data_IF_957566556802
#
_entry.id   IF_957566556802
#
_cell.length_a   1.000
_cell.length_b   1.000
_cell.length_c   1.000
_cell.angle_alpha   90.00
_cell.angle_beta   90.00
_cell.angle_gamma   90.00
#
_symmetry.space_group_name_H-M   'P 1'
#
loop_
_entity.id
_entity.type
_entity.pdbx_description
1 polymer ?
#
# COMPACT_ATOMS: atom_id res chain seq x y z
N UNK A 1 -2.21 -6.86 -7.47
CA UNK A 1 -2.89 -6.21 -6.53
C UNK A 1 -1.60 -4.80 -6.59
N UNK A 2 -1.47 -3.88 -6.53
CA UNK A 2 -0.63 -3.02 -6.32
C UNK A 2 -0.94 -1.76 -4.99
N UNK A 3 -0.22 -1.93 -4.12
CA UNK A 3 -0.27 -1.51 -3.01
C UNK A 3 0.71 0.11 -2.93
N UNK A 4 0.74 1.43 -2.50
CA UNK A 4 1.11 2.63 -2.48
C UNK A 4 1.68 2.81 -0.96
N UNK A 5 2.48 2.68 -0.97
CA UNK A 5 2.60 2.95 0.49
C UNK A 5 2.94 2.07 1.38
N UNK A 6 4.04 1.32 1.71
CA UNK A 6 4.18 0.02 2.44
C UNK A 6 4.29 0.29 3.51
N UNK A 7 4.00 1.39 4.32
CA UNK A 7 4.25 1.83 5.96
C UNK A 7 3.23 1.10 6.72
N UNK A 8 2.89 1.49 8.06
CA UNK A 8 2.29 0.76 8.93
C UNK A 8 0.37 0.33 8.21
N UNK A 9 0.09 0.84 7.35
CA UNK A 9 -1.45 0.47 6.78
C UNK A 9 -0.73 -0.73 5.55
N UNK A 10 -0.22 0.35 4.58
CA UNK A 10 0.02 -0.14 3.54
C UNK A 10 0.65 -2.13 3.40
N UNK A 11 1.64 -1.97 4.55
CA UNK A 11 2.11 -3.37 4.70
C UNK A 11 1.55 -4.84 5.06
N UNK A 12 0.60 -4.12 5.85
CA UNK A 12 -0.71 -5.16 6.00
C UNK A 12 -1.44 -5.15 4.81
N UNK A 13 -2.13 -4.34 3.85
CA UNK A 13 -2.50 -4.30 2.89
C UNK A 13 -2.18 -5.92 1.43
N UNK A 14 -0.87 -5.17 1.74
CA UNK A 14 -0.04 -6.30 1.12
C UNK A 14 0.21 -7.80 1.41
N UNK A 15 -0.10 -7.40 2.74
CA UNK A 15 0.15 -9.09 3.35
C UNK A 15 -1.50 -10.06 2.98
N UNK A 16 -2.79 -8.78 3.41
CA UNK A 16 -3.70 -9.34 3.21
C UNK A 16 -4.23 -9.56 1.58
N UNK A 17 -3.72 -8.62 0.85
CA UNK A 17 -3.43 -8.98 -0.62
C UNK A 17 -3.61 -9.98 -1.02
N UNK A 18 -2.09 -10.90 -0.52
CA UNK A 18 -1.53 -11.83 -0.51
C UNK A 18 -2.20 -12.99 -0.54
N UNK A 19 -2.71 -12.87 1.05
CA UNK A 19 -2.99 -14.33 1.57
C UNK A 19 -4.64 -14.57 0.71
N UNK A 20 -5.00 -13.29 0.38
CA UNK A 20 -6.47 -13.53 -0.99
C UNK A 20 -6.06 -14.06 -1.96
N UNK A 21 -4.89 -14.52 -2.46
CA UNK A 21 -4.30 -14.83 -3.97
C UNK A 21 -3.81 -14.00 -4.98
N UNK A 22 -3.89 -12.85 -4.28
CA UNK A 22 -3.17 -11.91 -5.07
C UNK A 22 -1.12 -11.77 -5.53
N UNK A 23 -1.11 -11.75 -6.50
CA UNK A 23 0.36 -11.20 -7.04
C UNK A 23 0.24 -9.67 -6.47
N UNK A 24 1.25 -9.69 -5.63
CA UNK A 24 0.98 -7.83 -4.97
C UNK A 24 2.27 -6.91 -5.68
N UNK A 25 2.08 -6.29 -6.05
CA UNK A 25 3.36 -5.39 -6.14
C UNK A 25 3.39 -3.89 -5.54
N UNK A 26 4.71 -3.64 -4.73
CA UNK A 26 4.67 -2.87 -3.92
C UNK A 26 5.29 -1.48 -4.21
N UNK A 27 5.28 -0.31 -4.32
CA UNK A 27 5.62 0.78 -4.18
C UNK A 27 5.85 1.31 -2.86
N UNK A 28 6.55 2.36 -2.98
CA UNK A 28 7.11 3.00 -2.02
C UNK A 28 8.47 3.89 -1.89
N UNK A 29 8.95 4.62 -1.43
CA UNK A 29 9.90 5.84 -1.58
C UNK A 29 11.29 5.30 -0.41
N UNK A 30 10.53 4.50 0.71
CA UNK A 30 11.91 4.03 1.34
C UNK A 30 12.25 2.78 0.76
N UNK A 31 13.30 2.28 0.26
CA UNK A 31 14.31 1.30 -0.15
C UNK A 31 14.38 -0.16 1.37
N UNK A 32 13.78 0.20 2.97
CA UNK A 32 13.94 -0.73 4.09
C UNK A 32 12.74 -1.00 4.03
N UNK A 33 11.85 -0.35 3.73
CA UNK A 33 10.08 -1.04 3.64
C UNK A 33 9.69 -1.63 2.37
N UNK A 34 10.52 -1.47 1.14
CA UNK A 34 10.41 -2.24 0.26
C UNK A 34 11.17 -3.32 0.23
N UNK A 35 12.12 -3.29 0.93
CA UNK A 35 12.80 -4.66 1.24
C UNK A 35 12.11 -5.56 2.24
N UNK A 36 11.62 -5.08 2.94
CA UNK A 36 10.73 -5.50 4.08
C UNK A 36 9.59 -6.32 3.34
N UNK A 37 8.98 -5.59 3.02
CA UNK A 37 7.40 -6.12 2.07
C UNK A 37 7.86 -7.25 1.23
N UNK A 38 8.83 -6.80 0.59
CA UNK A 38 9.30 -8.25 -0.52
C UNK A 38 9.63 -9.22 0.21
N UNK A 39 10.29 -9.47 0.99
CA UNK A 39 10.11 -10.28 1.91
C UNK A 39 8.93 -11.45 2.27
N UNK A 40 7.85 -10.54 2.58
CA UNK A 40 6.83 -10.86 3.21
C UNK A 40 5.69 -11.04 2.20
N UNK A 41 5.30 -10.24 1.44
CA UNK A 41 4.56 -10.35 0.75
C UNK A 41 4.42 -10.11 -0.98
N UNK A 42 5.22 -9.21 -1.42
CA UNK A 42 5.40 -8.50 -2.34
C UNK A 42 5.98 -9.38 -3.49
N UNK A 43 5.67 -9.26 -4.92
CA UNK A 43 6.46 -10.60 -5.71
C UNK A 43 6.93 -8.99 -6.75
N UNK A 44 7.10 -8.26 -6.84
CA UNK A 44 7.44 -6.84 -6.79
C UNK A 44 7.45 -5.67 -5.86
N UNK A 45 8.88 -5.38 -6.44
CA UNK A 45 8.69 -4.07 -5.24
C UNK A 45 9.80 -2.81 -6.64
N UNK A 46 9.10 -1.77 -6.25
CA UNK A 46 9.35 -0.32 -7.11
C UNK A 46 9.52 0.60 -6.23
N UNK A 47 10.91 1.49 -6.45
CA UNK A 47 10.81 2.59 -5.87
C UNK A 47 10.47 3.95 -6.22
N UNK A 48 9.63 4.60 -6.24
CA UNK A 48 8.71 5.85 -7.11
C UNK A 48 9.55 6.99 -6.97
N UNK A 49 11.36 6.95 -6.16
CA UNK A 49 11.51 8.19 -6.13
C UNK A 49 12.47 7.94 -8.24
N UNK A 50 13.17 6.55 -8.06
CA UNK A 50 13.39 6.14 -9.17
C UNK A 50 12.53 6.12 -10.54
N UNK A 51 10.94 5.84 -10.65
CA UNK A 51 10.26 5.90 -11.60
C UNK A 51 9.44 7.19 -11.77
N UNK A 52 8.70 6.95 -12.63
CA UNK A 52 7.84 8.60 -13.02
C UNK A 52 6.59 7.63 -12.79
N UNK A 53 4.78 7.86 -12.83
CA UNK A 53 4.00 7.14 -12.95
C UNK A 53 4.27 6.04 -14.58
N UNK A 54 4.74 7.15 -15.58
CA UNK A 54 4.65 6.21 -16.60
C UNK A 54 5.71 5.01 -16.54
N UNK A 55 6.81 5.36 -15.90
CA UNK A 55 7.62 4.58 -15.60
C UNK A 55 7.81 3.39 -14.52
N UNK A 56 6.52 3.73 -13.60
CA UNK A 56 5.95 2.66 -13.00
C UNK A 56 4.99 1.64 -13.50
N UNK A 57 4.18 1.90 -14.19
CA UNK A 57 3.55 1.22 -15.13
C UNK A 57 4.51 0.57 -16.34
N UNK A 58 5.17 1.14 -16.82
CA UNK A 58 6.03 0.15 -17.66
C UNK A 58 6.44 -0.91 -17.28
N UNK A 59 6.94 -0.78 -15.74
CA UNK A 59 8.00 -1.83 -15.00
C UNK A 59 6.73 -2.86 -14.67
N UNK A 60 5.44 -2.30 -13.99
CA UNK A 60 4.53 -3.47 -13.99
C UNK A 60 4.00 -4.02 -14.96
N UNK A 61 3.74 -3.52 -16.19
CA UNK A 61 2.72 -4.42 -17.56
C UNK A 61 4.90 -5.67 -17.75
N UNK A 62 5.48 -4.64 -17.70
CA UNK A 62 6.74 -6.06 -17.97
C UNK A 62 6.49 -7.21 -17.16
N UNK A 63 6.41 -6.89 -15.59
CA UNK A 63 6.61 -7.81 -14.84
C UNK A 63 5.31 -8.84 -14.85
N UNK A 64 3.91 -8.32 -15.18
CA UNK A 64 2.81 -8.90 -15.91
C UNK A 64 2.99 -9.53 -16.81
N UNK A 65 3.20 -9.41 -18.09
CA UNK A 65 4.01 -10.13 -19.19
C UNK A 65 4.60 -11.15 -18.75
N UNK A 66 5.83 -11.49 -17.86
CA UNK A 66 7.14 -12.40 -17.97
C UNK A 66 6.76 -13.23 -17.06
N UNK A 67 5.04 -12.95 -16.05
CA UNK A 67 4.98 -13.66 -15.17
C UNK A 67 3.28 -14.17 -15.51
N UNK A 68 2.61 -14.28 -17.00
CA UNK A 68 1.26 -14.61 -17.56
C UNK A 68 0.03 -13.85 -16.76
N UNK A 69 0.30 -12.55 -16.27
CA UNK A 69 -0.55 -12.28 -15.08
C UNK A 69 -1.13 -10.86 -16.16
N UNK A 70 -2.90 -10.61 -15.66
CA UNK A 70 -3.60 -9.64 -16.59
C UNK A 70 -2.94 -8.61 -16.50
N UNK A 71 -2.82 -7.87 -17.81
CA UNK A 71 -2.73 -6.43 -18.06
C UNK A 71 -3.52 -5.02 -17.66
N UNK A 72 -4.83 -5.61 -17.45
CA UNK A 72 -5.78 -5.00 -16.99
C UNK A 72 -7.06 -5.28 -15.40
N UNK A 73 -7.48 -4.33 -14.76
CA UNK A 73 -8.38 -5.36 -14.13
C UNK A 73 -7.65 -4.56 -12.70
N UNK A 74 -6.93 -4.24 -12.54
CA UNK A 74 -5.99 -3.94 -11.21
C UNK A 74 -6.53 -3.63 -10.09
N UNK A 75 -6.26 -4.11 -9.12
CA UNK A 75 -6.56 -3.40 -7.89
C UNK A 75 -5.69 -2.57 -7.05
N UNK A 76 -5.55 -1.39 -6.84
CA UNK A 76 -4.66 -0.12 -6.65
C UNK A 76 -5.05 0.56 -5.38
N UNK A 77 -4.61 -0.07 -3.98
CA UNK A 77 -4.93 0.38 -2.76
C UNK A 77 -3.84 1.27 -2.41
N UNK A 78 -4.25 2.70 -2.44
CA UNK A 78 -3.75 4.13 -2.11
C UNK A 78 -3.33 4.09 -0.58
N UNK A 79 -2.35 3.61 0.11
CA UNK A 79 -1.81 3.62 1.67
C UNK A 79 -1.00 4.81 2.30
N UNK A 80 -0.41 5.60 1.16
CA UNK A 80 0.55 6.36 1.67
C UNK A 80 0.35 7.58 2.60
N UNK A 81 -1.06 7.88 1.98
CA UNK A 81 -1.52 9.41 3.23
C UNK A 81 -0.56 10.67 2.02
N UNK A 82 -0.26 10.61 0.74
CA UNK A 82 0.50 12.01 0.43
C UNK A 82 0.19 11.97 -0.68
N UNK A 83 -0.22 13.26 -1.07
CA UNK A 83 -0.34 13.79 -2.90
C UNK A 83 0.25 13.10 -3.69
N UNK A 84 1.01 12.64 -3.67
CA UNK A 84 2.47 12.48 -4.71
C UNK A 84 1.63 10.88 -4.65
N UNK A 85 1.85 10.02 -3.64
CA UNK A 85 1.09 8.77 -3.96
C UNK A 85 0.33 8.79 -4.31
N UNK A 86 -1.52 9.49 -4.19
CA UNK A 86 -2.46 9.78 -4.77
C UNK A 86 -2.44 9.91 -6.15
N UNK A 87 -1.63 10.69 -6.84
CA UNK A 87 -1.39 11.07 -8.19
C UNK A 87 -0.65 9.59 -8.78
N UNK A 88 -0.22 9.11 -8.13
CA UNK A 88 0.94 8.26 -8.59
C UNK A 88 -0.63 6.32 -8.65
N UNK A 89 -0.97 6.58 -7.45
CA UNK A 89 -2.02 5.71 -7.93
C UNK A 89 -3.25 6.03 -9.12
N UNK A 90 -3.28 6.60 -9.66
CA UNK A 90 -4.22 7.85 -10.51
C UNK A 90 -3.82 7.20 -11.82
N UNK A 91 -2.98 7.67 -11.97
CA UNK A 91 -1.50 7.56 -13.20
C UNK A 91 -1.20 6.02 -13.45
N UNK A 92 -1.52 4.96 -12.33
CA UNK A 92 -1.49 3.59 -12.67
C UNK A 92 -2.64 2.70 -13.32
N UNK A 93 -3.91 3.76 -13.45
CA UNK A 93 -5.27 2.84 -13.79
C UNK A 93 -5.05 2.72 -15.46
N UNK A 94 -5.31 1.38 -15.30
CA UNK A 94 -5.97 0.78 -16.58
C UNK A 94 -7.36 0.47 -16.59
N UNK A 95 -7.58 -0.36 -17.71
CA UNK A 95 -9.03 -0.71 -18.52
C UNK A 95 -9.78 -1.63 -16.84
N UNK A 96 -10.86 -1.41 -16.63
CA UNK A 96 -11.55 -2.24 -15.29
C UNK A 96 -10.48 -2.00 -14.12
N UNK A 97 -10.03 -1.19 -14.07
CA UNK A 97 -9.09 -0.77 -12.68
C UNK A 97 -10.06 -0.32 -11.61
N UNK A 98 -9.44 -0.70 -10.38
CA UNK A 98 -9.79 -0.47 -9.26
C UNK A 98 -9.27 0.31 -8.42
N UNK A 99 -9.24 1.30 -8.01
CA UNK A 99 -8.26 2.35 -7.29
C UNK A 99 -9.36 2.71 -5.89
N UNK A 100 -8.88 1.67 -4.74
CA UNK A 100 -8.96 2.04 -3.13
C UNK A 100 -8.21 3.49 -2.46
N UNK A 101 -9.05 4.43 -1.98
CA UNK A 101 -7.90 5.58 -1.30
C UNK A 101 -8.04 5.12 0.04
N UNK A 102 -7.20 4.44 1.16
CA UNK A 102 -7.36 4.18 2.22
C UNK A 102 -6.43 5.24 3.06
N UNK A 103 -4.76 5.83 2.47
CA UNK A 103 -4.31 6.57 3.17
C UNK A 103 -5.23 8.48 2.78
N UNK A 104 -4.95 8.98 4.06
CA UNK A 104 -5.20 10.25 4.02
C UNK A 104 -4.47 11.51 4.32
N UNK A 105 -5.02 12.48 3.32
CA UNK A 105 -4.02 13.65 3.20
C UNK A 105 -4.94 14.49 3.17
N UNK A 106 -4.56 16.00 3.37
CA UNK A 106 -4.98 17.30 3.28
C UNK A 106 -4.51 17.80 2.24
N UNK A 107 -3.36 17.31 1.17
CA UNK A 107 -2.73 17.54 -0.10
C UNK A 107 -4.08 17.85 -1.05
N UNK A 108 -3.92 18.59 -1.98
CA UNK A 108 -4.69 18.95 -3.22
C UNK A 108 -3.88 17.91 -4.51
N UNK A 109 -4.31 17.33 -5.27
CA UNK A 109 -3.99 16.87 -6.12
C UNK A 109 -4.63 17.09 -7.34
N UNK A 110 -4.12 17.09 -8.72
CA UNK A 110 -4.53 17.43 -9.83
C UNK A 110 -4.58 16.28 -10.58
N UNK A 111 -6.32 16.14 -11.33
CA UNK A 111 -5.88 14.28 -11.60
C UNK A 111 -7.06 14.20 -13.14
N UNK A 112 -6.80 13.99 -13.76
CA UNK A 112 -7.72 14.20 -14.95
C UNK A 112 -9.00 13.08 -14.84
N UNK A 113 -10.07 13.60 -14.55
CA UNK A 113 -11.12 12.60 -14.04
C UNK A 113 -11.87 11.41 -15.01
N UNK A 114 -11.49 11.83 -16.25
CA UNK A 114 -12.55 11.57 -17.27
C UNK A 114 -11.33 10.10 -17.44
N UNK A 115 -10.39 9.48 -17.27
CA UNK A 115 -9.66 8.63 -16.96
C UNK A 115 -10.46 7.65 -16.48
N UNK A 116 -11.79 8.17 -15.33
CA UNK A 116 -12.31 7.09 -14.78
C UNK A 116 -13.18 6.67 -16.29
N UNK A 117 -13.91 7.46 -16.83
CA UNK A 117 -14.61 7.01 -18.09
C UNK A 117 -13.69 6.30 -19.05
N UNK A 118 -12.81 6.94 -19.74
CA UNK A 118 -11.81 6.37 -20.28
C UNK A 118 -11.54 4.85 -20.00
N UNK A 119 -10.97 4.55 -19.36
CA UNK A 119 -10.37 3.05 -18.53
C UNK A 119 -11.86 2.48 -17.88
N UNK A 120 -12.71 2.74 -18.01
CA UNK A 120 -14.38 2.03 -17.23
C UNK A 120 -13.60 1.55 -16.01
N UNK A 121 -12.78 2.11 -15.47
CA UNK A 121 -12.24 2.71 -13.87
C UNK A 121 -13.20 2.56 -12.73
N UNK A 122 -13.06 2.26 -11.28
CA UNK A 122 -13.48 3.29 -10.40
C UNK A 122 -12.53 3.49 -9.69
N UNK A 123 -12.91 4.41 -8.34
CA UNK A 123 -12.36 5.10 -7.35
C UNK A 123 -12.95 4.87 -6.33
N UNK A 124 -12.75 4.90 -5.45
CA UNK A 124 -13.46 3.92 -4.13
C UNK A 124 -12.83 4.90 -3.31
N UNK A 125 -13.09 5.81 -2.01
CA UNK A 125 -13.24 5.88 -1.07
C UNK A 125 -13.08 4.74 0.21
N UNK A 126 -12.53 4.57 1.32
CA UNK A 126 -12.68 3.68 2.56
C UNK A 126 -12.22 4.60 3.83
N UNK A 127 -13.28 3.95 4.87
CA UNK A 127 -13.12 4.91 5.94
C UNK A 127 -13.54 3.74 7.12
N UNK A 128 -12.19 3.84 7.88
CA UNK A 128 -12.52 2.82 9.05
C UNK A 128 -12.42 1.16 8.75
N UNK A 129 -12.90 0.51 9.72
CA UNK A 129 -13.29 -0.92 9.87
C UNK A 129 -14.56 -1.11 9.48
N UNK A 130 -15.65 -1.67 9.85
CA UNK A 130 -17.20 -2.64 9.93
C UNK A 130 -16.09 -3.39 10.99
N UNK A 131 -16.62 -3.63 12.65
CA UNK A 131 -16.30 -4.28 13.79
C UNK A 131 -16.40 -5.65 12.65
N UNK A 132 -17.52 -6.07 12.13
CA UNK A 132 -17.86 -7.46 11.86
C UNK A 132 -16.51 -7.94 10.97
N UNK A 133 -14.97 -7.60 10.51
CA UNK A 133 -14.56 -7.56 9.74
C UNK A 133 -13.12 -8.03 10.54
N UNK A 134 -13.10 -7.50 11.77
CA UNK A 134 -12.34 -7.93 12.36
C UNK A 134 -11.85 -9.31 12.78
N UNK A 135 -13.11 -10.24 13.19
CA UNK A 135 -12.34 -11.63 13.32
C UNK A 135 -11.81 -12.16 12.02
N UNK A 136 -12.76 -11.68 10.87
CA UNK A 136 -11.59 -12.29 9.55
C UNK A 136 -10.02 -12.12 9.39
N UNK A 137 -9.83 -10.94 9.96
CA UNK A 137 -8.81 -9.75 10.23
C UNK A 137 -7.88 -10.87 10.92
N UNK A 138 -8.46 -11.36 12.48
CA UNK A 138 -7.34 -11.94 13.20
C UNK A 138 -7.37 -13.28 12.89
N UNK A 139 -8.42 -14.13 12.54
CA UNK A 139 -7.72 -15.12 11.81
C UNK A 139 -6.82 -15.41 10.73
N UNK A 140 -6.33 -14.68 9.97
CA UNK A 140 -5.16 -14.60 9.14
C UNK A 140 -3.92 -14.20 9.56
N UNK A 141 -4.47 -13.77 10.93
CA UNK A 141 -2.98 -13.42 11.83
C UNK A 141 -2.75 -14.58 12.29
N UNK A 142 -3.97 -15.27 13.20
CA UNK A 142 -3.71 -16.57 13.65
C UNK A 142 -2.96 -18.25 12.93
N UNK A 143 -3.97 -17.70 11.91
CA UNK A 143 -3.29 -18.56 10.53
C UNK A 143 -2.03 -18.43 9.78
N UNK A 144 -1.01 -17.34 10.08
CA UNK A 144 0.27 -17.26 9.99
C UNK A 144 0.33 -16.89 8.63
N UNK A 145 -1.09 -16.22 8.02
CA UNK A 145 -0.63 -15.76 7.07
C UNK A 145 -0.16 -14.19 6.83
N UNK A 146 -0.51 -13.88 8.13
CA UNK A 146 0.25 -12.08 8.36
C UNK A 146 1.02 -12.03 9.16
N UNK A 147 2.25 -11.51 9.27
CA UNK A 147 3.54 -11.51 10.12
C UNK A 147 3.02 -10.13 10.89
N UNK A 148 2.82 -9.91 12.12
CA UNK A 148 2.81 -8.72 12.59
C UNK A 148 4.04 -8.18 13.20
N UNK A 149 4.85 -9.10 13.78
CA UNK A 149 5.97 -9.06 14.67
C UNK A 149 6.83 -8.14 13.36
N UNK A 150 7.52 -9.10 12.15
CA UNK A 150 8.21 -7.96 11.28
C UNK A 150 7.61 -6.43 11.43
N UNK A 151 6.28 -6.04 11.30
CA UNK A 151 6.18 -4.91 11.13
C UNK A 151 5.68 -4.05 12.28
N UNK A 152 6.18 -4.41 13.90
CA UNK A 152 5.80 -3.14 14.65
C UNK A 152 7.17 -3.49 15.48
N UNK A 153 7.38 -2.42 16.22
CA UNK A 153 8.17 -2.39 17.05
C UNK A 153 7.53 -2.12 18.88
N UNK A 154 8.13 -2.28 19.68
CA UNK A 154 7.82 -1.87 20.98
C UNK A 154 8.59 -0.81 21.24
N UNK A 155 7.84 0.53 22.41
CA UNK A 155 8.75 1.50 22.58
C UNK A 155 7.92 1.73 24.44
N UNK A 156 8.62 2.09 24.91
CA UNK A 156 8.16 2.41 26.25
C UNK A 156 7.44 3.73 26.07
N UNK A 157 6.25 3.35 26.83
CA UNK A 157 5.05 4.95 26.86
C UNK A 157 5.50 5.95 27.62
N UNK A 158 6.50 5.94 28.36
CA UNK A 158 7.08 7.35 28.37
C UNK A 158 7.92 7.90 27.58
N UNK A 159 8.12 7.19 26.48
CA UNK A 159 8.81 7.83 25.14
C UNK A 159 7.53 8.31 23.87
N UNK A 160 6.67 8.11 24.19
CA UNK A 160 5.36 8.56 23.34
C UNK A 160 5.14 9.71 22.73
N UNK A 161 5.93 11.06 23.16
CA UNK A 161 6.43 12.46 22.68
C UNK A 161 7.43 12.61 21.62
N UNK A 162 8.26 11.04 21.79
CA UNK A 162 9.61 11.53 21.02
C UNK A 162 9.05 10.27 19.63
N UNK A 163 8.40 9.26 19.97
CA UNK A 163 7.27 8.43 18.90
C UNK A 163 6.25 9.24 18.01
N UNK A 164 5.89 10.36 18.86
CA UNK A 164 5.14 10.92 17.89
C UNK A 164 5.73 11.94 16.82
N UNK A 165 6.87 12.27 17.30
CA UNK A 165 7.66 13.25 16.64
C UNK A 165 8.45 12.70 15.42
N UNK A 166 9.13 11.41 16.00
CA UNK A 166 9.53 10.44 14.52
C UNK A 166 8.27 10.30 13.34
N UNK A 167 7.32 9.76 13.95
CA UNK A 167 6.00 9.60 13.16
C UNK A 167 5.87 10.51 12.37
N UNK A 168 5.85 11.73 12.78
CA UNK A 168 5.45 13.01 12.23
C UNK A 168 6.53 13.56 10.93
N UNK A 169 7.84 13.11 11.49
CA UNK A 169 8.81 13.05 11.07
C UNK A 169 9.11 11.82 9.32
N UNK A 170 7.73 11.02 9.25
CA UNK A 170 8.48 9.75 8.66
C UNK A 170 9.68 8.92 9.05
N UNK A 171 9.70 9.00 10.14
CA UNK A 171 11.25 8.10 10.06
C UNK A 171 10.65 6.50 10.88
N UNK A 172 9.82 6.29 11.19
CA UNK A 172 9.35 5.26 11.54
C UNK A 172 9.21 4.15 10.35
N UNK A 173 10.17 2.94 10.49
CA UNK A 173 10.50 2.23 9.28
C UNK A 173 9.27 0.81 9.62
N UNK A 174 8.89 1.27 11.13
CA UNK A 174 7.55 -0.33 11.58
C UNK A 174 6.50 0.81 12.57
N UNK A 175 5.61 0.39 12.48
CA UNK A 175 4.33 0.61 13.71
C UNK A 175 5.34 0.80 15.22
N UNK A 176 4.76 1.61 15.66
CA UNK A 176 5.47 1.80 16.95
C UNK A 176 4.23 1.26 18.06
N UNK A 177 4.44 0.08 18.87
CA UNK A 177 3.28 0.20 19.90
C UNK A 177 3.75 0.39 21.20
N UNK A 178 3.24 1.00 21.78
CA UNK A 178 3.35 1.75 23.05
C UNK A 178 3.37 0.99 24.22
N UNK A 179 4.36 0.27 25.13
CA UNK A 179 4.05 -0.59 25.94
C UNK A 179 4.41 0.27 27.77
N UNK A 180 3.27 0.03 28.99
CA UNK A 180 3.82 0.49 29.91
C UNK A 180 4.96 0.18 30.45
#
# INVERSE_FOLDING_TARGET
>A
AIVIGVGGVGGYSAQIAKAFGATVVAIDVDPVKLDMIGKHAAALTLNAREHDAKGLKAKITEFCKANGLPLTEWTIFECSGTGAGQTTAFGLLTFGATLCVVGFTMDRIEVRLSNLMAFDARALGNWGCPPELYPGALDLVLDGKIDLAAFVEQRPLADINNVFAEAHAHKLTRRAIMVP
#
